data_IF_294917600192
#
_entry.id   IF_294917600192
#
_cell.length_a   1.000
_cell.length_b   1.000
_cell.length_c   1.000
_cell.angle_alpha   90.00
_cell.angle_beta   90.00
_cell.angle_gamma   90.00
#
_symmetry.space_group_name_H-M   'P 1'
#
loop_
_entity.id
_entity.type
_entity.pdbx_description
1 polymer ?
#
# COMPACT_ATOMS: atom_id res chain seq x y z
N UNK A 1 -28.09 6.85 -9.52
CA UNK A 1 -27.64 7.25 -9.02
C UNK A 1 -26.45 7.71 -9.80
N UNK A 2 -25.93 9.35 -10.30
CA UNK A 2 -25.37 9.91 -11.36
C UNK A 2 -24.26 10.12 -10.61
N UNK A 3 -22.68 9.60 -11.37
CA UNK A 3 -21.61 9.89 -10.86
C UNK A 3 -20.82 9.82 -11.92
N UNK A 4 -19.56 10.79 -11.77
CA UNK A 4 -17.96 11.02 -12.39
C UNK A 4 -17.19 10.92 -11.35
N UNK A 5 -15.88 9.79 -12.15
CA UNK A 5 -14.81 10.03 -11.63
C UNK A 5 -13.80 10.65 -11.97
N UNK A 6 -13.07 11.70 -11.05
CA UNK A 6 -11.46 12.29 -11.87
C UNK A 6 -10.52 11.68 -10.97
N UNK A 7 -9.03 12.45 -11.50
CA UNK A 7 -8.29 12.54 -11.28
C UNK A 7 -7.10 13.28 -10.79
N UNK A 8 -7.36 14.41 -9.53
CA UNK A 8 -7.02 15.50 -9.29
C UNK A 8 -5.23 15.22 -8.90
N UNK A 9 -4.48 15.83 -9.59
CA UNK A 9 -2.97 16.44 -9.45
C UNK A 9 -2.50 16.99 -8.78
N UNK A 10 -1.57 17.56 -7.79
CA UNK A 10 -1.50 18.33 -6.72
C UNK A 10 0.25 18.55 -6.47
N UNK A 11 1.22 19.38 -6.21
CA UNK A 11 2.33 19.43 -5.53
C UNK A 11 1.79 19.21 -4.49
N UNK A 12 2.65 18.58 -4.09
CA UNK A 12 2.75 18.26 -2.46
C UNK A 12 4.12 19.15 -1.58
N UNK A 13 4.15 19.91 -1.42
CA UNK A 13 4.85 21.10 -0.49
C UNK A 13 5.86 20.05 0.71
N UNK A 14 4.82 19.85 1.19
CA UNK A 14 6.17 18.74 2.40
C UNK A 14 6.68 17.76 1.75
N UNK A 15 6.83 17.13 0.84
CA UNK A 15 7.53 15.99 0.38
C UNK A 15 8.28 16.47 -1.71
N UNK A 16 7.99 17.67 -1.67
CA UNK A 16 8.15 18.30 -2.53
C UNK A 16 7.76 17.34 -4.14
N UNK A 17 6.62 16.65 -4.44
CA UNK A 17 5.80 15.48 -5.27
C UNK A 17 4.84 15.77 -5.76
N UNK A 18 4.64 15.79 -7.25
CA UNK A 18 3.66 15.94 -7.97
C UNK A 18 2.66 14.19 -7.36
N UNK A 19 1.77 14.72 -6.26
CA UNK A 19 0.50 13.59 -6.10
C UNK A 19 -0.52 13.35 -7.23
N UNK A 20 -1.11 12.44 -7.36
CA UNK A 20 -2.43 12.26 -7.85
C UNK A 20 -3.07 11.77 -6.56
N UNK A 21 -4.85 12.24 -6.78
CA UNK A 21 -5.75 11.06 -6.02
C UNK A 21 -7.06 11.27 -7.01
N UNK A 22 -7.82 10.09 -6.78
CA UNK A 22 -8.85 9.40 -7.08
C UNK A 22 -9.95 10.85 -6.59
N UNK A 23 -10.86 11.22 -7.40
CA UNK A 23 -12.37 11.90 -6.75
C UNK A 23 -13.54 11.16 -7.06
N UNK A 24 -14.06 11.05 -6.98
CA UNK A 24 -15.67 10.55 -6.65
C UNK A 24 -17.00 11.73 -6.63
N UNK A 25 -17.10 11.79 -7.83
CA UNK A 25 -18.18 13.30 -7.90
C UNK A 25 -19.73 12.82 -8.15
N UNK A 26 -20.87 12.71 -6.86
CA UNK A 26 -21.95 12.30 -7.11
C UNK A 26 -22.87 13.32 -7.42
N UNK A 27 -23.59 13.23 -8.24
CA UNK A 27 -24.61 14.89 -8.80
C UNK A 27 -25.96 14.72 -7.64
N UNK A 28 -26.07 15.62 -7.51
CA UNK A 28 -27.13 16.03 -6.10
C UNK A 28 -26.92 15.17 -4.83
N UNK A 29 -25.68 15.23 -4.66
CA UNK A 29 -25.10 14.14 -3.24
C UNK A 29 -25.49 15.03 -2.50
N UNK A 30 -25.93 16.07 -1.96
CA UNK A 30 -26.64 16.58 -0.95
C UNK A 30 -28.30 15.92 -0.76
N UNK A 31 -28.80 15.16 -1.98
CA UNK A 31 -30.20 14.52 -1.29
C UNK A 31 -29.62 13.07 -0.79
N UNK A 32 -28.19 12.68 -0.94
CA UNK A 32 -28.40 11.40 0.24
C UNK A 32 -27.25 12.12 1.63
N UNK A 33 -27.42 12.84 1.64
CA UNK A 33 -26.94 13.68 3.36
C UNK A 33 -25.33 14.30 3.10
N UNK A 34 -25.31 15.59 3.71
CA UNK A 34 -23.99 16.35 3.68
C UNK A 34 -22.58 15.50 3.09
N UNK A 35 -22.52 14.55 4.28
CA UNK A 35 -21.35 14.15 4.81
C UNK A 35 -21.37 12.27 3.56
N UNK A 36 -22.27 12.15 3.11
CA UNK A 36 -22.11 10.90 2.30
C UNK A 36 -21.01 10.45 1.37
N UNK A 37 -20.66 11.17 0.51
CA UNK A 37 -19.55 11.76 -0.21
C UNK A 37 -18.43 10.84 0.36
N UNK A 38 -18.10 11.65 1.72
CA UNK A 38 -17.05 11.94 2.57
C UNK A 38 -16.85 10.00 2.78
N UNK A 39 -18.51 9.62 3.64
CA UNK A 39 -18.32 8.35 4.11
C UNK A 39 -17.75 7.24 3.01
N UNK A 40 -18.30 7.78 1.52
CA UNK A 40 -17.65 6.21 0.88
C UNK A 40 -16.04 6.30 0.30
N UNK A 41 -15.88 7.83 0.37
CA UNK A 41 -14.63 8.00 -0.22
C UNK A 41 -13.08 7.83 0.63
N UNK A 42 -13.79 7.69 2.08
CA UNK A 42 -12.70 7.59 2.34
C UNK A 42 -12.13 5.74 2.92
N UNK A 43 -13.28 4.77 1.76
CA UNK A 43 -13.40 3.31 2.34
C UNK A 43 -11.62 2.90 1.24
N UNK A 44 -11.05 2.16 2.23
CA UNK A 44 -9.99 1.29 1.85
C UNK A 44 -10.22 -0.07 0.99
N UNK A 45 -9.54 -0.02 0.01
CA UNK A 45 -10.04 -0.95 -1.18
C UNK A 45 -10.19 -2.59 -0.78
N UNK A 46 -9.71 -2.88 0.30
CA UNK A 46 -10.01 -4.47 0.91
C UNK A 46 -11.41 -3.98 1.23
N UNK A 47 -12.09 -3.39 2.06
CA UNK A 47 -13.11 -2.91 2.46
C UNK A 47 -14.37 -2.63 1.19
N UNK A 48 -13.83 -1.55 0.66
CA UNK A 48 -14.92 -1.85 -0.72
C UNK A 48 -15.11 -2.83 -1.52
N UNK A 49 -13.82 -4.13 -1.30
CA UNK A 49 -14.15 -5.15 -2.20
C UNK A 49 -15.27 -6.29 -1.02
N UNK A 50 -15.06 -6.34 -0.05
CA UNK A 50 -16.19 -6.79 0.80
C UNK A 50 -17.60 -6.19 0.97
N UNK A 51 -17.35 -5.13 0.80
CA UNK A 51 -18.95 -4.27 0.42
C UNK A 51 -19.15 -4.77 -0.89
N UNK A 52 -18.63 -4.74 -2.13
CA UNK A 52 -19.01 -5.20 -2.92
C UNK A 52 -19.61 -6.58 -3.41
N UNK A 53 -18.73 -7.47 -2.81
CA UNK A 53 -19.30 -8.72 -2.81
C UNK A 53 -20.67 -9.28 -2.01
N UNK A 54 -20.57 -8.37 -0.83
CA UNK A 54 -21.57 -8.60 0.36
C UNK A 54 -22.58 -7.92 -0.44
N UNK A 55 -22.97 -7.04 -1.02
CA UNK A 55 -24.26 -6.31 -1.90
C UNK A 55 -24.54 -7.47 -3.10
N UNK A 56 -23.51 -8.20 -3.85
CA UNK A 56 -24.01 -8.70 -4.94
C UNK A 56 -25.15 -10.18 -3.99
N UNK A 57 -24.52 -11.02 -2.71
CA UNK A 57 -25.30 -11.38 -2.07
C UNK A 57 -26.66 -10.63 -1.95
N UNK A 58 -26.49 -10.00 -0.87
CA UNK A 58 -27.69 -9.11 -0.69
C UNK A 58 -28.68 -8.80 -1.91
N UNK A 59 -28.60 -8.61 -3.42
CA UNK A 59 -29.37 -8.56 -5.04
C UNK A 59 -29.33 -10.21 -5.39
N UNK A 60 -28.75 -10.98 -4.73
CA UNK A 60 -29.11 -11.95 -4.92
C UNK A 60 -29.64 -13.01 -4.22
N UNK A 61 -30.34 -12.50 -2.74
CA UNK A 61 -30.71 -12.86 -1.91
C UNK A 61 -30.27 -13.86 -1.23
N UNK A 62 -28.74 -14.66 -0.93
CA UNK A 62 -28.29 -14.69 -0.17
C UNK A 62 -28.10 -14.48 1.04
N UNK A 63 -27.90 -13.26 1.52
CA UNK A 63 -27.78 -12.50 2.38
C UNK A 63 -29.18 -11.00 2.63
N UNK A 64 -29.95 -11.85 3.62
CA UNK A 64 -31.08 -10.64 4.02
C UNK A 64 -30.48 -9.02 4.04
N UNK A 65 -29.91 -8.77 4.16
CA UNK A 65 -29.48 -7.68 4.98
C UNK A 65 -27.68 -7.18 5.17
N UNK A 66 -27.24 -5.82 4.37
CA UNK A 66 -25.61 -5.79 5.15
C UNK A 66 -25.57 -4.42 5.16
N UNK A 67 -24.78 -3.54 6.35
CA UNK A 67 -24.42 -2.45 6.27
C UNK A 67 -23.03 -2.64 6.70
N UNK A 68 -22.62 -0.20 5.56
CA UNK A 68 -21.65 -0.44 6.02
C UNK A 68 -21.68 0.98 5.97
N UNK A 69 -20.39 1.74 7.02
CA UNK A 69 -19.67 3.30 7.50
C UNK A 69 -19.33 3.59 8.62
N UNK A 70 -18.67 4.03 8.49
CA UNK A 70 -17.25 5.10 8.76
C UNK A 70 -17.97 5.93 10.07
N UNK A 71 -17.93 6.71 9.97
CA UNK A 71 -17.99 7.80 11.26
C UNK A 71 -19.77 8.17 11.20
N UNK A 72 -20.45 8.72 10.56
CA UNK A 72 -21.28 9.81 10.63
C UNK A 72 -22.85 9.29 9.98
N UNK A 73 -22.37 8.05 9.02
CA UNK A 73 -23.70 7.91 7.98
C UNK A 73 -23.26 6.26 8.20
N UNK A 74 -24.83 5.14 8.46
CA UNK A 74 -24.61 4.04 8.01
C UNK A 74 -25.79 3.45 6.84
N UNK A 75 -25.10 2.99 6.01
CA UNK A 75 -26.14 2.76 4.58
C UNK A 75 -26.52 1.39 4.70
N UNK A 76 -28.29 0.62 5.06
CA UNK A 76 -27.87 0.01 5.44
C UNK A 76 -28.84 -0.71 4.36
N UNK A 77 -27.88 -1.72 3.92
CA UNK A 77 -28.46 -1.91 2.33
C UNK A 77 -29.63 -3.68 2.84
N UNK A 78 -31.18 -3.58 1.95
CA UNK A 78 -31.89 -4.80 1.63
C UNK A 78 -31.93 -5.14 -0.06
N UNK A 79 -32.43 -6.04 -0.18
CA UNK A 79 -32.49 -6.00 -1.45
C UNK A 79 -32.73 -5.29 -2.71
N UNK A 80 -33.73 -4.58 -1.73
CA UNK A 80 -34.33 -3.37 -3.58
C UNK A 80 -33.52 -1.96 -2.76
N UNK A 81 -33.85 -1.53 -1.64
CA UNK A 81 -33.62 -0.52 -1.43
C UNK A 81 -32.67 0.07 -0.14
N UNK A 82 -31.97 0.23 -0.24
CA UNK A 82 -30.95 1.16 0.78
C UNK A 82 -30.92 2.29 1.86
N UNK A 83 -31.26 2.49 2.64
CA UNK A 83 -31.48 3.56 3.46
C UNK A 83 -30.48 3.76 4.13
N UNK A 84 -29.90 5.29 3.65
CA UNK A 84 -28.79 5.85 4.71
C UNK A 84 -29.26 6.71 6.13
N UNK A 85 -28.56 6.48 6.84
CA UNK A 85 -29.04 6.29 8.13
C UNK A 85 -27.92 7.24 8.39
N UNK A 86 -28.48 8.65 9.31
CA UNK A 86 -27.92 9.52 10.52
C UNK A 86 -27.68 8.93 11.74
N UNK A 87 -26.50 8.56 11.83
CA UNK A 87 -25.96 7.83 13.10
C UNK A 87 -26.15 8.85 14.68
N UNK A 88 -26.09 10.11 14.33
CA UNK A 88 -26.04 11.07 15.18
C UNK A 88 -26.95 11.61 15.37
N UNK A 89 -27.94 11.47 14.28
CA UNK A 89 -29.72 12.01 14.31
C UNK A 89 -30.59 10.44 14.66
N UNK A 90 -30.25 10.17 16.32
CA UNK A 90 -31.59 9.00 16.62
C UNK A 90 -31.64 8.05 15.47
N UNK A 91 -30.36 7.64 14.58
CA UNK A 91 -30.46 6.67 13.76
C UNK A 91 -31.50 7.33 12.58
N UNK A 92 -32.29 8.40 12.43
CA UNK A 92 -33.03 8.62 11.32
C UNK A 92 -32.90 8.43 9.90
N UNK A 93 -33.63 8.20 8.94
CA UNK A 93 -33.02 7.87 7.65
C UNK A 93 -33.20 8.71 6.71
N UNK A 94 -32.27 9.36 6.24
CA UNK A 94 -31.66 10.65 5.37
C UNK A 94 -32.26 10.77 4.12
N UNK A 95 -31.72 9.40 3.22
CA UNK A 95 -32.51 9.14 1.83
C UNK A 95 -32.60 7.58 1.93
N UNK A 96 -33.47 7.52 0.54
CA UNK A 96 -33.69 5.78 -0.03
C UNK A 96 -33.03 5.99 -0.89
N UNK A 97 -32.14 4.79 -1.23
CA UNK A 97 -31.45 4.95 -2.51
C UNK A 97 -31.80 3.28 -3.10
N UNK A 98 -32.09 2.88 -4.55
CA UNK A 98 -32.22 1.42 -5.45
C UNK A 98 -30.84 1.08 -4.47
N UNK A 99 -30.74 -0.55 -3.92
CA UNK A 99 -29.62 -1.05 -3.48
C UNK A 99 -28.91 -1.16 -4.66
N UNK A 100 -29.78 -1.69 -6.18
CA UNK A 100 -28.39 -1.63 -7.65
C UNK A 100 -27.40 -0.30 -7.56
N UNK A 101 -28.21 0.80 -7.27
CA UNK A 101 -27.28 1.97 -7.38
C UNK A 101 -26.35 1.55 -6.65
N UNK A 102 -26.07 1.57 -5.43
CA UNK A 102 -25.14 1.37 -4.52
C UNK A 102 -24.73 0.32 -4.91
N UNK A 103 -24.81 -0.69 -5.42
CA UNK A 103 -23.84 -1.82 -5.99
C UNK A 103 -23.48 -1.29 -6.82
N UNK A 104 -23.96 -0.59 -7.63
CA UNK A 104 -23.17 0.14 -9.16
C UNK A 104 -22.20 0.80 -8.85
N UNK A 105 -22.71 2.15 -7.76
CA UNK A 105 -21.59 3.08 -7.38
C UNK A 105 -20.63 2.49 -7.26
N UNK A 106 -20.48 1.39 -5.94
CA UNK A 106 -19.16 0.78 -5.05
C UNK A 106 -18.38 -0.43 -6.39
N UNK A 107 -19.47 -0.70 -7.06
CA UNK A 107 -18.41 -1.68 -8.06
C UNK A 107 -17.22 -0.79 -8.80
N UNK A 108 -18.12 0.62 -9.73
CA UNK A 108 -17.51 1.10 -10.60
C UNK A 108 -16.54 2.10 -9.74
N UNK A 109 -16.55 2.47 -8.27
CA UNK A 109 -15.94 3.35 -7.88
C UNK A 109 -14.30 2.26 -7.62
N UNK A 110 -14.99 0.89 -6.99
CA UNK A 110 -13.74 -0.20 -6.70
C UNK A 110 -12.54 -0.37 -8.07
N UNK A 111 -13.51 -0.12 -9.25
CA UNK A 111 -12.96 -0.59 -10.87
C UNK A 111 -12.40 0.45 -10.68
N UNK A 112 -12.72 1.89 -10.65
CA UNK A 112 -11.81 3.14 -10.66
C UNK A 112 -10.57 3.12 -9.94
N UNK A 113 -10.61 2.75 -8.87
CA UNK A 113 -9.68 2.87 -7.61
C UNK A 113 -8.39 1.58 -8.26
N UNK A 114 -9.36 0.26 -8.79
CA UNK A 114 -7.84 -0.81 -9.41
C UNK A 114 -7.30 0.07 -10.35
N UNK A 115 -8.51 0.29 -11.75
CA UNK A 115 -7.91 0.68 -12.74
C UNK A 115 -6.82 1.57 -12.41
N UNK A 116 -7.23 3.13 -11.67
CA UNK A 116 -6.16 4.16 -11.48
C UNK A 116 -5.11 3.53 -10.42
N UNK A 117 -5.39 2.83 -9.49
CA UNK A 117 -4.06 2.28 -8.67
C UNK A 117 -3.22 1.89 -10.07
N UNK A 118 -3.57 0.86 -10.77
CA UNK A 118 -3.11 0.25 -12.01
C UNK A 118 -2.85 1.54 -13.01
N UNK A 119 -2.98 2.98 -12.83
CA UNK A 119 -2.19 4.04 -13.64
C UNK A 119 -1.50 4.98 -12.71
N UNK A 120 -1.58 5.12 -11.32
CA UNK A 120 -0.56 5.55 -10.81
C UNK A 120 0.54 3.88 -10.44
N UNK A 121 0.04 2.81 -10.82
CA UNK A 121 0.95 1.60 -11.35
C UNK A 121 1.12 1.65 -12.71
N UNK A 122 0.81 2.21 -13.57
CA UNK A 122 1.12 2.39 -15.48
C UNK A 122 1.85 3.67 -16.32
N UNK A 123 1.64 4.62 -14.94
CA UNK A 123 2.71 5.62 -14.42
C UNK A 123 4.04 5.51 -13.73
N UNK A 124 3.90 4.31 -13.13
CA UNK A 124 4.96 2.93 -12.41
C UNK A 124 4.73 2.35 -13.72
N UNK A 125 5.73 1.18 -14.34
CA UNK A 125 5.86 0.42 -15.41
C UNK A 125 5.29 -0.96 -15.02
N UNK A 126 5.15 -0.98 -16.25
CA UNK A 126 3.43 -1.91 -16.05
C UNK A 126 4.78 -3.23 -16.39
N UNK A 127 5.45 -3.51 -15.49
CA UNK A 127 6.60 -4.89 -15.51
C UNK A 127 6.12 -6.22 -14.80
N UNK A 128 5.26 -6.61 -15.45
CA UNK A 128 4.47 -8.04 -14.68
C UNK A 128 5.21 -8.83 -15.97
N UNK A 129 6.69 -8.90 -16.49
CA UNK A 129 7.64 -10.04 -16.86
C UNK A 129 8.75 -9.48 -17.52
N UNK A 130 8.98 -7.85 -16.61
CA UNK A 130 10.48 -7.68 -16.62
C UNK A 130 11.08 -7.74 -15.50
N UNK A 131 12.35 -8.87 -15.50
CA UNK A 131 12.85 -8.41 -14.29
C UNK A 131 13.37 -7.86 -14.23
N UNK A 132 13.54 -7.09 -13.08
CA UNK A 132 13.49 -5.78 -12.59
C UNK A 132 15.37 -5.84 -12.09
N UNK A 133 16.80 -5.50 -12.92
CA UNK A 133 17.55 -5.53 -13.25
C UNK A 133 18.65 -4.43 -12.48
N UNK A 134 19.37 -4.87 -11.76
CA UNK A 134 20.28 -3.23 -10.90
C UNK A 134 21.47 -4.45 -10.66
N UNK A 135 22.85 -3.30 -10.82
CA UNK A 135 24.09 -3.61 -10.15
C UNK A 135 24.39 -3.12 -8.84
N UNK A 136 24.49 -4.22 -8.09
CA UNK A 136 24.96 -4.60 -6.51
C UNK A 136 26.86 -4.71 -6.87
N UNK A 137 27.26 -3.50 -6.22
CA UNK A 137 28.69 -3.24 -5.58
C UNK A 137 28.60 -3.24 -4.21
N UNK A 138 29.52 -4.44 -3.74
CA UNK A 138 29.67 -4.57 -2.57
C UNK A 138 30.78 -4.17 -1.73
N UNK A 139 31.31 -3.21 -2.02
CA UNK A 139 32.58 -2.99 -1.86
C UNK A 139 33.89 -3.25 -2.75
N UNK A 140 33.98 -4.18 -3.16
CA UNK A 140 35.61 -4.74 -4.00
C UNK A 140 34.93 -5.09 -5.05
N UNK A 141 33.77 -5.79 -5.50
CA UNK A 141 33.06 -6.74 -6.63
C UNK A 141 31.23 -6.04 -7.42
N UNK A 142 31.19 -6.19 -8.61
CA UNK A 142 29.93 -5.22 -9.25
C UNK A 142 29.12 -7.08 -9.73
N UNK A 143 27.92 -6.76 -8.97
CA UNK A 143 27.25 -8.09 -9.05
C UNK A 143 25.72 -8.09 -10.40
N UNK A 144 25.81 -8.59 -11.06
CA UNK A 144 24.77 -8.00 -11.90
C UNK A 144 23.09 -8.77 -11.14
N UNK A 145 22.14 -8.35 -10.74
CA UNK A 145 21.16 -9.02 -9.56
C UNK A 145 19.73 -8.76 -10.92
N UNK A 146 19.21 -9.74 -9.97
CA UNK A 146 17.67 -9.39 -10.62
C UNK A 146 16.50 -10.33 -9.96
N UNK A 147 15.68 -8.42 -9.74
CA UNK A 147 14.40 -8.89 -8.55
C UNK A 147 15.30 -9.02 -6.76
N UNK A 148 16.15 -9.96 -7.00
CA UNK A 148 16.78 -10.13 -5.00
C UNK A 148 18.05 -10.38 -5.61
N UNK A 149 18.70 -10.41 -4.27
CA UNK A 149 20.18 -10.76 -3.89
C UNK A 149 20.33 -11.57 -3.26
N UNK A 150 21.05 -12.63 -2.91
CA UNK A 150 21.55 -13.44 -1.90
C UNK A 150 23.17 -14.43 -2.19
N UNK A 151 23.56 -13.67 -1.30
CA UNK A 151 24.87 -14.06 -1.18
C UNK A 151 26.02 -13.98 -0.26
N UNK A 152 26.97 -14.45 -0.62
CA UNK A 152 28.39 -13.71 0.54
C UNK A 152 28.54 -12.53 0.08
N UNK A 153 29.16 -11.50 1.02
CA UNK A 153 29.69 -10.50 1.09
C UNK A 153 31.42 -11.12 0.50
N UNK A 154 31.85 -9.90 -0.08
CA UNK A 154 33.60 -10.53 -0.94
C UNK A 154 34.71 -9.95 0.37
N UNK A 155 34.28 -9.09 1.41
CA UNK A 155 34.87 -9.03 2.87
C UNK A 155 33.95 -8.97 3.70
N UNK A 156 34.07 -9.11 4.75
CA UNK A 156 33.47 -9.19 6.37
C UNK A 156 33.69 -7.83 6.86
N UNK A 157 34.85 -6.77 6.34
CA UNK A 157 35.10 -5.96 6.82
C UNK A 157 34.23 -4.66 6.44
N UNK A 158 33.73 -4.20 7.16
CA UNK A 158 33.01 -2.81 7.67
C UNK A 158 33.25 -1.75 7.02
N UNK A 159 34.56 -1.77 6.68
CA UNK A 159 35.12 -0.73 6.15
C UNK A 159 34.90 -1.00 4.65
N UNK A 160 35.11 -1.78 4.10
CA UNK A 160 34.68 -2.43 2.42
C UNK A 160 33.48 -2.07 2.83
N UNK A 161 32.62 -3.15 3.39
CA UNK A 161 31.06 -3.14 2.68
C UNK A 161 29.99 -1.97 3.26
N UNK A 162 30.49 -1.16 3.91
CA UNK A 162 29.99 -0.10 4.35
C UNK A 162 29.90 0.47 3.08
N UNK A 163 30.61 0.64 2.21
CA UNK A 163 30.89 1.30 0.64
C UNK A 163 29.86 0.63 -0.35
N UNK A 164 29.05 -0.31 -0.11
CA UNK A 164 28.21 -1.17 -0.61
C UNK A 164 27.11 -0.42 -1.28
N UNK A 165 26.91 -0.44 -3.02
CA UNK A 165 25.93 0.33 -2.92
C UNK A 165 24.67 -0.40 -4.57
N UNK A 166 23.80 -0.09 -4.43
CA UNK A 166 22.76 -0.40 -5.79
C UNK A 166 22.71 0.76 -6.36
N UNK A 167 23.16 0.55 -8.04
CA UNK A 167 22.99 1.01 -8.94
C UNK A 167 21.78 0.79 -10.37
N UNK A 168 21.00 1.40 -10.30
CA UNK A 168 19.77 1.06 -11.49
C UNK A 168 19.48 2.15 -12.54
N UNK A 169 20.15 2.34 -13.75
CA UNK A 169 20.21 3.23 -14.85
C UNK A 169 20.90 4.59 -14.12
N UNK A 170 22.15 4.53 -13.44
CA UNK A 170 22.79 5.33 -13.17
C UNK A 170 22.44 6.13 -12.05
N UNK A 171 21.49 5.84 -11.54
CA UNK A 171 20.70 6.37 -10.03
C UNK A 171 20.95 5.06 -9.15
N UNK A 172 22.26 6.01 -8.30
CA UNK A 172 22.77 5.22 -6.77
C UNK A 172 22.44 5.33 -5.31
N UNK A 173 22.30 4.07 -4.59
CA UNK A 173 21.75 4.28 -3.01
C UNK A 173 23.14 3.38 -2.31
N UNK A 174 23.54 4.05 -1.45
CA UNK A 174 24.66 3.35 -0.48
C UNK A 174 23.81 2.69 0.11
N UNK A 175 23.64 1.67 0.50
CA UNK A 175 22.68 0.75 1.33
C UNK A 175 22.74 0.78 2.77
N UNK A 176 23.83 1.21 3.49
CA UNK A 176 24.50 1.03 4.47
C UNK A 176 24.40 2.31 5.33
N UNK A 177 24.55 3.52 4.32
CA UNK A 177 24.99 4.56 5.04
C UNK A 177 23.96 6.06 4.73
N UNK A 178 22.67 5.76 3.69
CA UNK A 178 21.95 7.04 2.90
C UNK A 178 20.34 6.01 4.28
N UNK A 179 20.02 6.85 4.94
CA UNK A 179 18.95 6.94 5.64
C UNK A 179 18.04 5.36 6.08
N UNK A 180 19.12 4.77 6.60
CA UNK A 180 18.92 3.28 6.98
C UNK A 180 18.45 3.38 8.36
N UNK A 181 17.03 2.45 7.96
CA UNK A 181 16.28 2.02 9.40
C UNK A 181 15.97 0.76 9.40
N UNK A 182 15.94 -0.11 10.75
CA UNK A 182 15.63 -1.26 11.18
C UNK A 182 13.24 -1.64 10.97
N UNK A 183 13.30 -2.46 9.79
CA UNK A 183 12.12 -2.11 9.81
C UNK A 183 11.55 -3.32 10.96
N UNK A 184 11.12 -2.54 11.94
CA UNK A 184 10.77 -2.85 13.38
C UNK A 184 10.12 -1.54 14.40
N UNK A 185 9.31 -2.30 15.11
CA UNK A 185 8.82 -1.02 16.16
C UNK A 185 9.82 -0.76 16.94
N UNK A 186 10.69 -1.34 17.39
CA UNK A 186 11.17 -0.85 18.81
C UNK A 186 12.03 0.81 18.65
N UNK A 187 12.27 0.89 17.77
CA UNK A 187 12.98 2.21 17.62
C UNK A 187 12.11 3.28 16.21
N UNK A 188 12.59 2.53 14.89
CA UNK A 188 12.17 3.77 13.81
C UNK A 188 10.64 3.81 13.53
N UNK A 189 10.11 2.55 13.55
CA UNK A 189 8.41 3.05 13.43
C UNK A 189 7.50 2.70 14.77
N UNK A 190 6.20 3.13 14.23
CA UNK A 190 5.41 2.39 15.47
C UNK A 190 4.23 1.80 14.66
N UNK A 191 3.41 0.71 15.00
CA UNK A 191 2.49 -0.14 14.22
C UNK A 191 2.46 0.10 13.15
N UNK A 192 1.12 1.20 13.28
CA UNK A 192 0.71 1.65 12.01
C UNK A 192 1.74 1.91 10.56
N UNK A 193 2.58 2.75 11.04
CA UNK A 193 3.72 2.90 9.62
C UNK A 193 4.40 1.66 9.39
N UNK A 194 4.59 0.16 10.62
CA UNK A 194 5.31 -0.63 9.78
C UNK A 194 4.20 -1.64 9.13
N UNK A 195 3.25 -1.48 9.45
CA UNK A 195 1.50 -2.39 8.68
C UNK A 195 1.66 -1.69 7.41
N UNK A 196 1.66 -0.27 7.05
CA UNK A 196 1.63 0.27 6.07
C UNK A 196 3.05 -0.12 5.09
N UNK A 197 4.30 -0.21 5.68
CA UNK A 197 5.85 -0.66 4.60
C UNK A 197 5.35 -1.94 4.17
N UNK A 198 5.00 -2.81 5.41
CA UNK A 198 5.00 -3.85 4.65
C UNK A 198 3.96 -4.68 3.71
N UNK A 199 2.70 -3.43 3.81
CA UNK A 199 1.76 -3.80 2.84
C UNK A 199 2.53 -3.55 1.29
N UNK A 200 2.89 -1.95 1.66
CA UNK A 200 3.78 -1.29 0.26
C UNK A 200 4.78 -2.56 -0.53
N UNK A 201 5.43 -3.02 0.16
CA UNK A 201 6.63 -4.28 -0.30
C UNK A 201 6.34 -5.38 -0.13
N UNK A 202 4.98 -5.93 -0.03
CA UNK A 202 4.38 -7.13 0.18
C UNK A 202 5.73 -7.87 0.94
N UNK A 203 5.60 -7.69 2.13
CA UNK A 203 6.19 -8.02 3.42
C UNK A 203 5.08 -8.57 4.40
N UNK A 204 5.68 -9.46 5.33
CA UNK A 204 5.01 -9.61 6.35
C UNK A 204 5.54 -9.21 7.71
N UNK A 205 4.60 -9.37 8.85
CA UNK A 205 5.02 -9.16 10.25
C UNK A 205 4.81 -9.92 10.85
N UNK A 206 5.82 -10.30 12.21
CA UNK A 206 5.89 -11.79 13.24
C UNK A 206 6.32 -10.82 14.40
N UNK A 207 5.40 -11.59 15.71
CA UNK A 207 5.74 -10.57 16.74
C UNK A 207 6.99 -11.41 17.31
N UNK A 208 7.91 -10.77 17.59
CA UNK A 208 9.16 -11.29 18.67
C UNK A 208 9.45 -10.32 20.19
N UNK A 209 9.46 -10.85 21.24
CA UNK A 209 9.64 -10.35 22.78
C UNK A 209 9.21 -8.50 22.57
N UNK A 210 8.06 -8.47 22.57
CA UNK A 210 6.83 -7.46 22.34
C UNK A 210 7.50 -6.56 21.73
N UNK A 211 8.30 -6.74 20.29
CA UNK A 211 8.39 -5.82 18.99
C UNK A 211 7.83 -6.84 18.16
N UNK A 212 7.77 -6.23 16.75
CA UNK A 212 6.69 -6.20 15.94
C UNK A 212 8.09 -6.13 14.71
N UNK A 213 8.22 -7.11 14.00
CA UNK A 213 9.53 -6.83 12.80
C UNK A 213 8.80 -7.72 11.41
N UNK A 214 9.26 -6.78 10.41
CA UNK A 214 9.02 -7.13 8.80
C UNK A 214 10.00 -8.11 8.61
N UNK A 215 9.47 -9.32 7.95
CA UNK A 215 10.05 -10.31 6.99
C UNK A 215 10.13 -10.87 6.22
N UNK A 216 10.50 -11.08 5.01
CA UNK A 216 9.90 -12.19 4.09
C UNK A 216 10.31 -13.38 3.97
N UNK A 217 9.01 -14.36 3.22
CA UNK A 217 8.75 -15.79 3.30
C UNK A 217 9.97 -16.74 2.69
N UNK A 218 10.39 -15.99 1.45
CA UNK A 218 11.50 -16.68 0.45
C UNK A 218 13.06 -16.42 0.96
N UNK A 219 12.74 -15.94 2.27
CA UNK A 219 14.48 -16.05 3.23
C UNK A 219 14.31 -16.10 4.61
N UNK A 220 15.10 -16.65 5.08
CA UNK A 220 15.12 -16.48 6.57
C UNK A 220 16.17 -14.96 7.23
N UNK A 221 15.61 -14.41 7.01
CA UNK A 221 15.85 -13.00 7.73
C UNK A 221 16.41 -12.94 8.88
N UNK A 222 16.78 -12.53 9.77
CA UNK A 222 16.89 -12.63 11.38
C UNK A 222 16.12 -10.86 11.20
N UNK A 223 16.31 -9.50 10.27
CA UNK A 223 15.80 -8.53 10.53
C UNK A 223 15.90 -7.71 9.42
N UNK A 224 15.04 -7.54 8.24
CA UNK A 224 15.13 -6.48 7.43
C UNK A 224 15.43 -5.28 7.73
N UNK A 225 16.34 -4.17 7.10
CA UNK A 225 16.05 -2.94 6.68
C UNK A 225 16.00 -2.27 5.58
N UNK A 226 15.50 -1.05 6.08
CA UNK A 226 15.26 -0.19 4.57
C UNK A 226 16.31 1.08 4.31
N UNK A 227 16.82 0.85 2.89
CA UNK A 227 17.91 2.35 3.00
C UNK A 227 16.68 2.79 2.03
N UNK A 228 17.31 4.44 1.56
CA UNK A 228 16.45 5.25 1.35
C UNK A 228 17.01 6.47 0.93
N UNK A 229 16.81 6.97 -0.61
CA UNK A 229 17.18 8.43 -1.27
C UNK A 229 16.40 8.92 -1.93
N UNK A 230 16.21 10.04 -2.30
CA UNK A 230 15.26 10.17 -3.23
C UNK A 230 15.16 9.89 -4.67
N UNK A 231 15.87 8.79 -5.39
CA UNK A 231 15.44 8.01 -5.98
C UNK A 231 15.51 6.63 -5.85
N UNK A 232 15.89 5.93 -4.99
CA UNK A 232 15.73 4.63 -4.88
C UNK A 232 15.57 4.58 -3.51
N UNK A 233 14.63 3.05 -3.18
CA UNK A 233 14.44 2.30 -1.92
C UNK A 233 15.30 0.96 -1.91
N UNK A 234 15.65 0.21 -1.03
CA UNK A 234 16.58 -1.11 -1.26
C UNK A 234 16.09 -1.54 0.62
N UNK A 235 15.49 -2.82 0.40
CA UNK A 235 14.95 -3.85 1.42
C UNK A 235 16.08 -4.23 1.55
N UNK A 236 16.89 -4.75 2.45
CA UNK A 236 17.99 -5.87 2.67
C UNK A 236 17.87 -6.32 3.91
N UNK A 237 18.89 -7.30 3.93
CA UNK A 237 19.29 -8.10 5.52
C UNK A 237 20.64 -7.93 5.30
N UNK A 238 21.65 -8.26 6.17
CA UNK A 238 23.10 -9.11 6.83
C UNK A 238 22.41 -10.17 7.00
N UNK A 239 23.49 -11.22 6.64
CA UNK A 239 23.39 -12.45 6.74
C UNK A 239 24.81 -12.97 7.74
N UNK A 240 24.29 -14.02 8.47
CA UNK A 240 25.98 -14.89 9.21
C UNK A 240 25.95 -15.26 10.23
N UNK A 241 27.02 -15.73 10.84
CA UNK A 241 26.46 -16.84 11.61
C UNK A 241 26.61 -15.96 13.09
N UNK A 242 28.16 -15.24 12.88
CA UNK A 242 28.75 -14.39 13.68
C UNK A 242 28.82 -12.90 13.63
N UNK A 243 28.84 -13.09 12.69
CA UNK A 243 28.52 -11.25 12.02
C UNK A 243 27.93 -11.33 10.47
N UNK A 244 28.30 -9.97 10.13
CA UNK A 244 27.97 -9.49 8.85
C UNK A 244 28.53 -10.51 7.67
N UNK A 245 28.61 -11.57 7.11
CA UNK A 245 28.60 -12.37 6.38
C UNK A 245 28.55 -12.83 4.76
N UNK A 246 27.55 -12.61 4.62
CA UNK A 246 26.50 -12.17 3.30
C UNK A 246 25.61 -10.97 3.92
N UNK A 247 24.80 -10.77 2.58
CA UNK A 247 23.51 -9.70 2.15
C UNK A 247 22.73 -10.44 1.34
N UNK A 248 21.38 -10.51 1.83
CA UNK A 248 19.78 -10.50 1.26
C UNK A 248 19.34 -9.42 0.78
N UNK A 249 19.33 -9.19 -0.74
CA UNK A 249 18.39 -7.56 -1.06
C UNK A 249 17.06 -8.39 -1.48
N UNK A 250 16.52 -8.13 -0.61
CA UNK A 250 14.53 -8.65 -1.05
C UNK A 250 14.45 -7.86 -2.28
N UNK A 251 14.22 -6.71 -2.21
CA UNK A 251 14.23 -6.15 -3.83
C UNK A 251 14.65 -4.40 -3.27
N UNK A 252 14.72 -3.32 -5.43
CA UNK A 252 15.26 -2.33 -5.20
C UNK A 252 13.89 -1.73 -6.09
N UNK A 253 13.54 -0.67 -5.72
CA UNK A 253 12.63 0.06 -5.66
C UNK A 253 13.08 1.48 -6.01
N UNK A 254 12.44 2.04 -7.39
CA UNK A 254 12.49 3.37 -7.67
C UNK A 254 11.16 4.25 -6.98
N UNK A 255 11.67 5.40 -6.34
CA UNK A 255 10.76 6.45 -5.54
C UNK A 255 9.75 7.13 -6.37
#
# INVERSE_FOLDING_TARGET
>A
MKYKFEQHNYFDKNDNLNKSTSLLIIEDQENYGEHFSTEILNLKLDYLEEIVKSLEKVLSGELLYYDFGYEVYSIECKKEISQVIDTYNYWKCIAEIPTQEIYELMKDWKNYLIANSKIENNKAVNDLDIQFTYDFFDGLNLFEATDSYDNWLSSDDYSVYSNSYVEVQNEKIYIFKENVKTLSTYNEFNKLELELITEKYKLKIKDWADCLYAYAENHISRRLEISQNDKLTVIYCLTGSYGPEGVFIYGVYKN
#
